data_IF_666274037107
#
_entry.id   IF_666274037107
#
_cell.length_a   1.000
_cell.length_b   1.000
_cell.length_c   1.000
_cell.angle_alpha   90.00
_cell.angle_beta   90.00
_cell.angle_gamma   90.00
#
_symmetry.space_group_name_H-M   'P 1'
#
loop_
_entity.id
_entity.type
_entity.pdbx_description
1 polymer ?
#
# COMPACT_ATOMS: atom_id res chain seq x y z
N UNK A 1 -8.58 -25.17 9.46
CA UNK A 1 -9.44 -24.09 9.88
C UNK A 1 -10.75 -23.84 9.73
N UNK A 2 -11.42 -23.34 10.52
CA UNK A 2 -13.09 -23.35 9.88
C UNK A 2 -13.15 -21.74 10.49
N UNK A 3 -12.85 -20.83 9.36
CA UNK A 3 -13.35 -19.37 9.27
C UNK A 3 -15.06 -19.54 9.55
N UNK A 4 -15.82 -19.04 11.06
CA UNK A 4 -17.09 -18.45 11.52
C UNK A 4 -17.24 -17.36 11.41
N UNK A 5 -18.14 -16.96 10.38
CA UNK A 5 -18.29 -15.38 10.48
C UNK A 5 -20.14 -15.23 11.15
N UNK A 6 -20.30 -14.43 11.58
CA UNK A 6 -21.40 -13.82 11.98
C UNK A 6 -21.74 -12.47 11.85
N UNK A 7 -22.26 -11.53 10.98
CA UNK A 7 -22.75 -10.18 11.27
C UNK A 7 -23.84 -9.90 12.16
N UNK A 8 -24.05 -8.78 12.74
CA UNK A 8 -24.60 -8.33 13.54
C UNK A 8 -24.94 -6.96 13.50
N UNK A 9 -25.45 -6.44 14.29
CA UNK A 9 -25.70 -4.87 14.06
C UNK A 9 -26.52 -4.20 15.93
N UNK A 10 -25.58 -3.82 16.28
CA UNK A 10 -25.96 -3.63 18.13
C UNK A 10 -25.70 -2.15 17.94
N UNK A 11 -26.20 -1.72 19.00
CA UNK A 11 -26.30 -0.41 19.83
C UNK A 11 -25.15 -0.16 20.71
N UNK A 12 -24.16 0.56 20.43
CA UNK A 12 -22.87 0.30 21.51
C UNK A 12 -22.99 1.58 22.33
N UNK A 13 -22.77 1.93 23.86
CA UNK A 13 -22.29 3.23 24.07
C UNK A 13 -20.58 2.34 24.51
N UNK A 14 -20.43 4.10 24.94
CA UNK A 14 -19.01 4.65 24.74
C UNK A 14 -18.78 3.65 25.95
N UNK A 15 -17.55 3.04 26.29
CA UNK A 15 -17.12 2.25 27.30
C UNK A 15 -17.80 0.63 26.98
N UNK A 16 -18.64 0.56 26.49
CA UNK A 16 -19.15 -0.76 25.91
C UNK A 16 -18.27 -1.66 26.24
N UNK A 17 -17.94 -3.13 26.54
CA UNK A 17 -17.04 -3.97 26.44
C UNK A 17 -17.49 -4.64 24.64
N UNK A 18 -16.91 -4.52 24.04
CA UNK A 18 -16.92 -5.35 22.51
C UNK A 18 -16.75 -6.57 22.64
N UNK A 19 -15.59 -7.10 22.81
CA UNK A 19 -14.98 -8.60 23.74
C UNK A 19 -13.72 -8.40 23.77
N UNK A 20 -12.77 -10.03 23.58
CA UNK A 20 -11.61 -10.19 23.47
C UNK A 20 -11.26 -10.65 22.75
N UNK A 21 -9.89 -10.25 22.25
CA UNK A 21 -9.08 -11.67 21.14
C UNK A 21 -7.79 -11.29 21.67
N UNK A 22 -7.23 -12.42 21.42
CA UNK A 22 -5.68 -12.84 21.20
C UNK A 22 -4.63 -11.40 20.13
N UNK A 23 -5.09 -11.20 18.95
CA UNK A 23 -5.11 -9.73 17.82
C UNK A 23 -6.28 -9.58 17.34
N UNK A 24 -6.60 -8.08 17.36
CA UNK A 24 -7.71 -7.89 16.83
C UNK A 24 -7.21 -6.43 15.64
N UNK A 25 -7.54 -6.95 14.42
CA UNK A 25 -7.82 -6.12 13.31
C UNK A 25 -9.07 -5.43 13.45
N UNK A 26 -9.14 -3.92 13.61
CA UNK A 26 -9.96 -3.00 13.82
C UNK A 26 -9.11 -1.63 12.75
N UNK A 27 -10.98 -1.60 12.00
CA UNK A 27 -11.07 -0.70 11.16
C UNK A 27 -12.18 0.18 11.71
N UNK A 28 -12.22 1.43 11.00
CA UNK A 28 -13.54 2.17 11.35
C UNK A 28 -13.70 2.67 9.96
N UNK A 29 -15.05 2.93 9.82
CA UNK A 29 -15.86 3.75 8.70
C UNK A 29 -16.72 4.83 8.86
N UNK A 30 -16.69 5.66 8.61
CA UNK A 30 -17.94 7.01 9.04
C UNK A 30 -18.19 7.25 7.35
N UNK A 31 -19.55 7.12 7.04
CA UNK A 31 -20.53 7.63 6.15
C UNK A 31 -20.24 8.78 5.83
N UNK A 32 -19.80 10.23 6.89
CA UNK A 32 -19.76 11.27 6.55
C UNK A 32 -18.28 11.96 6.14
N UNK A 33 -17.15 10.63 6.00
CA UNK A 33 -15.84 10.97 5.52
C UNK A 33 -15.98 10.78 3.62
N UNK A 34 -14.92 11.24 3.46
CA UNK A 34 -15.25 11.05 1.86
C UNK A 34 -13.63 11.09 1.83
N UNK A 35 -12.55 10.19 1.03
CA UNK A 35 -11.20 10.35 0.83
C UNK A 35 -11.93 10.36 -0.93
N UNK A 36 -10.74 11.05 -1.54
CA UNK A 36 -10.81 11.43 -2.76
C UNK A 36 -10.04 10.10 -3.43
N UNK A 37 -10.46 9.42 -4.01
CA UNK A 37 -9.29 8.13 -4.96
C UNK A 37 -8.72 9.09 -6.53
N UNK A 38 -7.83 8.54 -6.97
CA UNK A 38 -7.48 9.35 -8.26
C UNK A 38 -8.16 8.63 -9.20
N UNK A 39 -8.63 6.93 -8.80
CA UNK A 39 -9.97 7.04 -10.06
C UNK A 39 -10.77 6.51 -9.03
N UNK A 40 -12.34 7.35 -9.08
CA UNK A 40 -13.57 6.93 -8.26
C UNK A 40 -13.93 5.85 -8.79
N UNK A 41 -13.81 5.45 -9.73
CA UNK A 41 -14.38 4.35 -10.58
C UNK A 41 -13.78 2.95 -9.78
N UNK A 42 -12.60 2.74 -9.37
CA UNK A 42 -12.04 1.38 -8.83
C UNK A 42 -12.18 1.07 -7.89
N UNK A 43 -13.20 2.26 -6.71
CA UNK A 43 -13.45 2.02 -5.39
C UNK A 43 -15.19 2.63 -5.46
N UNK A 44 -15.49 2.45 -6.52
CA UNK A 44 -17.43 2.32 -6.59
C UNK A 44 -17.92 1.15 -5.87
N UNK A 45 -18.77 1.46 -5.34
CA UNK A 45 -19.43 0.84 -4.20
C UNK A 45 -18.70 0.06 -2.88
N UNK A 46 -17.78 0.14 -3.19
CA UNK A 46 -16.93 0.07 -1.76
C UNK A 46 -16.63 1.52 -0.24
N UNK A 47 -17.08 0.71 0.73
CA UNK A 47 -16.82 1.62 1.68
C UNK A 47 -15.45 1.86 1.69
N UNK A 48 -14.51 1.68 1.50
CA UNK A 48 -13.63 2.33 1.10
C UNK A 48 -13.37 4.11 1.39
N UNK A 49 -13.82 5.16 0.76
CA UNK A 49 -14.09 6.08 0.26
C UNK A 49 -14.26 6.62 1.83
N UNK A 50 -15.06 5.68 2.80
CA UNK A 50 -15.39 6.27 4.48
C UNK A 50 -14.43 5.44 5.22
N UNK A 51 -13.03 5.46 5.18
CA UNK A 51 -12.28 4.96 6.27
C UNK A 51 -12.18 5.97 6.78
N UNK A 52 -11.78 5.17 8.04
CA UNK A 52 -11.39 6.81 9.09
C UNK A 52 -10.22 6.18 10.10
N UNK A 53 -9.31 6.67 10.37
CA UNK A 53 -8.36 6.29 11.54
C UNK A 53 -9.10 6.53 12.56
N UNK A 54 -9.78 5.30 13.28
CA UNK A 54 -9.92 4.87 14.22
C UNK A 54 -10.02 5.39 16.20
N UNK A 55 -8.75 6.04 15.54
CA UNK A 55 -8.51 6.70 17.13
C UNK A 55 -8.67 8.04 17.27
N UNK A 56 -9.08 8.68 15.82
CA UNK A 56 -9.49 9.98 16.00
C UNK A 56 -11.35 10.26 16.72
N UNK A 57 -11.84 8.78 16.89
CA UNK A 57 -12.74 8.80 17.60
C UNK A 57 -12.86 8.49 18.96
N UNK A 58 -11.72 8.34 19.40
CA UNK A 58 -11.10 7.69 20.95
C UNK A 58 -11.08 9.60 21.60
N UNK A 59 -11.67 9.52 22.80
CA UNK A 59 -11.64 10.39 23.78
C UNK A 59 -10.14 10.07 24.00
N UNK A 60 -9.84 11.58 24.61
CA UNK A 60 -8.02 11.83 24.79
C UNK A 60 -7.64 10.70 25.68
N UNK A 61 -8.48 10.63 26.79
CA UNK A 61 -8.01 9.53 28.06
C UNK A 61 -7.60 8.22 27.40
N UNK A 62 -8.43 7.37 26.10
CA UNK A 62 -8.12 6.70 25.32
C UNK A 62 -7.06 6.73 24.54
N UNK A 63 -7.35 7.83 23.56
CA UNK A 63 -6.30 7.97 22.89
C UNK A 63 -4.62 8.33 23.53
N UNK A 64 -4.58 8.73 24.61
CA UNK A 64 -3.27 8.87 25.25
C UNK A 64 -2.67 7.18 25.63
N UNK A 65 -3.85 6.61 26.35
CA UNK A 65 -3.52 5.16 26.53
C UNK A 65 -2.50 4.16 25.40
N UNK A 66 -3.54 4.43 24.11
CA UNK A 66 -3.73 3.32 22.94
C UNK A 66 -2.51 3.48 22.06
N UNK A 67 -2.05 5.03 21.85
CA UNK A 67 -1.55 5.70 20.91
C UNK A 67 -0.08 5.19 21.03
N UNK A 68 0.56 5.55 21.93
CA UNK A 68 1.93 4.57 22.36
C UNK A 68 2.26 3.24 22.13
N UNK A 69 0.88 2.54 22.18
CA UNK A 69 0.88 0.93 21.60
C UNK A 69 0.92 0.81 20.45
N UNK A 70 0.44 1.90 19.45
CA UNK A 70 0.74 1.62 17.89
C UNK A 70 2.11 1.54 17.10
N UNK A 71 2.25 0.42 16.57
CA UNK A 71 3.51 0.11 15.62
C UNK A 71 3.24 -0.94 15.25
N UNK A 72 4.34 -1.23 13.96
CA UNK A 72 4.63 -2.06 13.20
C UNK A 72 4.35 -3.70 13.95
N UNK A 73 4.05 -4.57 13.09
CA UNK A 73 3.84 -6.21 13.29
C UNK A 73 5.29 -6.58 14.41
N UNK A 74 6.34 -5.80 14.47
CA UNK A 74 7.40 -6.28 15.08
C UNK A 74 7.48 -6.08 16.59
N UNK A 75 6.44 -4.74 16.50
CA UNK A 75 6.76 -3.91 17.80
C UNK A 75 8.40 -3.03 18.19
N UNK A 76 9.00 -2.72 16.71
CA UNK A 76 10.06 -2.53 16.52
C UNK A 76 9.79 -0.99 16.45
N UNK A 77 9.10 -0.28 15.26
CA UNK A 77 8.72 0.74 14.50
C UNK A 77 7.30 1.43 15.33
N UNK A 78 7.39 3.10 15.68
CA UNK A 78 5.92 3.44 15.85
C UNK A 78 5.81 4.39 14.58
N UNK A 79 4.70 4.98 14.41
CA UNK A 79 4.26 5.87 13.82
C UNK A 79 4.94 7.21 14.18
N UNK A 80 6.11 8.26 13.50
CA UNK A 80 6.38 9.11 13.42
C UNK A 80 6.17 10.57 13.08
N UNK A 81 4.70 10.08 12.12
CA UNK A 81 3.89 11.49 12.12
C UNK A 81 2.62 11.16 11.66
N UNK A 82 1.98 12.66 11.70
CA UNK A 82 0.48 11.92 11.44
C UNK A 82 0.24 11.83 9.97
N UNK A 83 -1.16 11.29 9.46
CA UNK A 83 -1.75 10.71 10.33
C UNK A 83 -1.27 9.38 10.96
N UNK A 84 -1.78 9.36 12.26
CA UNK A 84 -0.86 8.13 13.19
C UNK A 84 -1.26 6.65 12.68
N UNK A 85 -2.82 6.54 11.99
CA UNK A 85 -3.25 5.44 11.40
C UNK A 85 -2.62 5.28 9.97
N UNK A 86 -1.91 6.07 9.25
CA UNK A 86 -1.44 6.24 7.45
C UNK A 86 -2.41 6.65 7.30
N UNK A 87 -2.36 6.69 6.11
CA UNK A 87 -2.97 7.40 4.20
C UNK A 87 -3.87 5.75 3.90
N UNK A 88 -4.92 6.22 3.58
CA UNK A 88 -5.64 5.09 2.37
C UNK A 88 -5.37 5.45 1.44
N UNK A 89 -5.92 7.06 0.76
CA UNK A 89 -5.07 7.25 -0.33
C UNK A 89 -3.91 7.57 -0.84
N UNK A 90 -3.46 6.37 -1.12
CA UNK A 90 -1.78 6.42 -1.11
C UNK A 90 -1.41 7.04 -2.81
N UNK A 91 -2.63 6.89 -3.41
CA UNK A 91 -2.33 7.92 -4.90
C UNK A 91 -1.97 9.32 -4.79
N UNK A 92 -1.05 9.37 -5.72
CA UNK A 92 -0.70 10.62 -6.53
C UNK A 92 -0.57 10.69 -7.68
N UNK A 93 -1.51 11.90 -8.01
CA UNK A 93 -2.22 12.02 -9.58
C UNK A 93 -0.63 12.22 -10.52
N UNK A 94 -0.88 11.44 -12.03
CA UNK A 94 0.19 11.65 -12.73
C UNK A 94 1.55 11.04 -12.33
N UNK A 95 1.72 10.60 -11.22
CA UNK A 95 2.83 9.71 -10.70
C UNK A 95 2.58 7.76 -10.56
N UNK A 96 3.54 7.29 -10.42
CA UNK A 96 3.83 6.15 -9.86
C UNK A 96 3.01 5.34 -8.54
N UNK A 97 3.35 5.98 -8.07
CA UNK A 97 2.65 6.01 -6.22
C UNK A 97 1.18 6.33 -6.39
N UNK A 98 0.67 5.11 -6.17
CA UNK A 98 -0.62 4.64 -6.04
C UNK A 98 -1.19 2.76 -5.89
N UNK A 99 -2.35 2.95 -6.04
CA UNK A 99 -2.69 1.22 -6.01
C UNK A 99 -3.00 1.22 -7.86
N UNK A 100 -2.87 -0.30 -7.78
CA UNK A 100 -2.31 -0.70 -9.26
C UNK A 100 -3.28 -1.83 -9.62
N UNK A 101 -4.07 -1.97 -10.47
CA UNK A 101 -4.99 -3.15 -10.73
C UNK A 101 -4.54 -4.13 -12.25
N UNK A 102 -3.89 -5.11 -11.95
CA UNK A 102 -3.80 -6.22 -13.09
C UNK A 102 -4.85 -6.22 -14.40
N UNK A 103 -6.45 -5.64 -14.38
CA UNK A 103 -7.07 -5.76 -15.33
C UNK A 103 -7.94 -4.59 -15.30
N UNK A 104 -8.11 -3.95 -16.27
CA UNK A 104 -8.43 -2.41 -16.85
C UNK A 104 -9.75 -2.44 -16.28
N UNK A 105 -10.63 -3.28 -15.66
CA UNK A 105 -11.74 -3.05 -15.38
C UNK A 105 -12.00 -3.76 -13.49
N UNK A 106 -10.90 -4.13 -13.08
CA UNK A 106 -11.10 -4.78 -11.30
C UNK A 106 -11.20 -3.30 -10.84
N UNK A 107 -11.58 -3.65 -9.64
CA UNK A 107 -11.72 -2.80 -8.64
C UNK A 107 -11.30 -3.02 -7.32
N UNK A 108 -11.65 -2.40 -6.61
CA UNK A 108 -11.24 -2.34 -4.67
C UNK A 108 -12.00 -4.16 -4.42
N UNK A 109 -13.00 -4.10 -4.76
CA UNK A 109 -14.06 -5.36 -4.48
C UNK A 109 -13.71 -6.73 -5.20
N UNK A 110 -13.12 -6.66 -6.33
CA UNK A 110 -12.31 -8.20 -6.51
C UNK A 110 -11.16 -8.48 -5.28
N UNK A 111 -10.43 -9.61 -5.62
CA UNK A 111 -9.81 -10.26 -5.22
C UNK A 111 -8.08 -9.28 -5.15
N UNK A 112 -7.84 -8.72 -3.62
CA UNK A 112 -6.49 -7.99 -3.79
C UNK A 112 -4.97 -8.90 -4.29
N UNK A 113 -5.21 -10.46 -4.36
CA UNK A 113 -4.26 -11.29 -4.58
C UNK A 113 -3.39 -10.54 -6.22
N UNK A 114 -4.24 -10.32 -6.80
CA UNK A 114 -3.75 -9.98 -7.85
C UNK A 114 -3.72 -8.52 -8.31
N UNK A 115 -3.45 -7.84 -7.26
CA UNK A 115 -3.21 -6.10 -7.84
C UNK A 115 -1.59 -5.90 -6.36
N UNK A 116 -1.39 -4.30 -6.61
CA UNK A 116 -0.43 -3.80 -6.45
C UNK A 116 -0.48 -2.52 -5.68
N UNK A 117 0.28 -2.16 -4.67
CA UNK A 117 0.24 -0.57 -4.54
C UNK A 117 1.86 -0.63 -4.45
N UNK A 118 1.62 0.59 -4.51
CA UNK A 118 3.15 1.35 -4.49
C UNK A 118 3.21 2.77 -3.41
N UNK A 119 3.67 2.66 -2.63
CA UNK A 119 2.94 3.36 -1.30
C UNK A 119 4.44 3.78 -0.10
N UNK A 120 3.95 4.53 0.42
CA UNK A 120 5.23 5.07 1.76
C UNK A 120 4.40 3.74 2.85
N UNK A 121 5.40 3.37 3.73
CA UNK A 121 5.16 2.03 4.37
C UNK A 121 3.98 3.31 5.18
N UNK A 122 3.28 2.32 6.37
CA UNK A 122 2.48 2.84 7.00
C UNK A 122 2.65 3.31 8.24
N UNK A 123 4.15 3.12 8.71
CA UNK A 123 4.76 3.09 9.91
C UNK A 123 5.33 4.09 9.97
N UNK A 124 6.79 3.56 9.11
CA UNK A 124 8.28 4.31 8.81
C UNK A 124 8.08 5.21 7.64
N UNK A 125 7.79 6.56 7.87
CA UNK A 125 7.58 8.13 6.90
C UNK A 125 9.07 8.03 5.89
N UNK A 126 10.25 7.53 6.27
CA UNK A 126 11.25 7.14 5.36
C UNK A 126 11.65 6.02 4.13
N UNK A 127 10.40 5.21 4.33
CA UNK A 127 10.22 3.86 3.24
C UNK A 127 9.12 3.83 2.61
N UNK A 128 9.45 3.43 1.30
CA UNK A 128 8.53 2.93 0.53
C UNK A 128 8.21 1.24 0.00
N UNK A 129 7.64 1.01 -0.31
CA UNK A 129 6.76 -0.19 -0.25
C UNK A 129 5.90 -0.61 -1.62
N UNK A 130 6.78 -1.57 -2.65
CA UNK A 130 6.06 -2.12 -3.18
C UNK A 130 5.37 -3.38 -2.35
N UNK A 131 3.66 -3.33 -2.23
CA UNK A 131 3.04 -4.43 -1.57
C UNK A 131 2.27 -5.02 -2.73
N UNK A 132 2.93 -6.53 -2.68
CA UNK A 132 2.92 -6.95 -4.57
C UNK A 132 1.79 -8.32 -3.96
N UNK A 133 0.73 -8.37 -4.33
CA UNK A 133 0.63 -9.79 -4.68
C UNK A 133 0.69 -11.07 -5.80
N UNK A 134 0.42 -11.47 -6.13
CA UNK A 134 0.49 -12.91 -6.91
C UNK A 134 1.09 -12.40 -8.64
N UNK A 135 0.55 -11.31 -9.11
CA UNK A 135 0.22 -10.83 -10.31
C UNK A 135 1.57 -10.69 -11.08
N UNK A 136 2.85 -10.86 -10.60
CA UNK A 136 4.34 -10.52 -11.15
C UNK A 136 4.68 -11.86 -10.79
N UNK A 137 5.14 -12.94 -11.95
CA UNK A 137 5.63 -14.75 -11.75
C UNK A 137 6.97 -14.50 -11.06
N UNK A 138 8.02 -13.59 -11.27
CA UNK A 138 9.07 -13.63 -11.01
C UNK A 138 9.70 -13.21 -9.44
N UNK A 139 8.33 -12.63 -9.18
CA UNK A 139 8.63 -12.10 -7.31
C UNK A 139 7.42 -13.09 -6.75
N UNK A 140 7.89 -13.26 -5.51
CA UNK A 140 6.98 -13.71 -4.61
C UNK A 140 6.17 -12.60 -3.83
N UNK A 141 4.69 -13.30 -3.42
CA UNK A 141 3.58 -12.24 -2.88
C UNK A 141 4.34 -11.69 -1.32
N UNK A 142 4.51 -10.49 -1.57
CA UNK A 142 5.51 -9.60 0.21
C UNK A 142 5.72 -8.53 -0.31
N UNK A 143 5.41 -7.78 0.71
CA UNK A 143 6.01 -6.52 0.84
C UNK A 143 7.46 -6.33 0.89
N UNK A 144 7.62 -5.70 -0.41
CA UNK A 144 9.49 -5.08 -0.87
C UNK A 144 9.68 -3.52 -0.33
N UNK A 145 11.21 -3.53 0.68
CA UNK A 145 11.09 -2.07 0.83
C UNK A 145 12.39 -1.69 0.59
N UNK A 146 11.92 -0.38 -0.10
CA UNK A 146 13.50 0.43 -0.29
C UNK A 146 13.33 1.92 0.77
N UNK A 147 14.70 2.63 0.84
CA UNK A 147 14.87 4.18 0.85
C UNK A 147 14.60 4.70 -0.36
N UNK A 148 14.07 5.61 -0.27
CA UNK A 148 13.42 6.19 -1.62
C UNK A 148 14.63 7.68 -1.88
N UNK A 149 15.11 7.87 -3.49
CA UNK A 149 15.92 9.24 -3.35
C UNK A 149 15.23 10.16 -4.44
N UNK A 150 15.91 11.31 -4.29
CA UNK A 150 14.75 12.53 -4.71
C UNK A 150 15.60 12.93 -6.31
N UNK A 151 16.62 11.82 -6.64
CA UNK A 151 17.39 12.18 -7.86
C UNK A 151 17.55 10.91 -8.81
N UNK A 152 17.91 11.02 -9.87
CA UNK A 152 18.28 9.74 -10.28
C UNK A 152 17.29 8.65 -11.12
N UNK A 153 17.67 7.29 -11.68
CA UNK A 153 16.36 6.74 -11.67
C UNK A 153 16.73 5.19 -11.38
N UNK A 154 17.61 4.68 -9.60
CA UNK A 154 17.55 4.24 -8.76
C UNK A 154 16.81 4.22 -7.57
N UNK A 155 15.81 3.90 -7.33
CA UNK A 155 15.65 3.87 -6.25
C UNK A 155 14.32 5.37 -5.89
N UNK A 156 13.85 5.50 -7.16
CA UNK A 156 13.41 6.75 -6.85
C UNK A 156 12.46 7.19 -6.44
N UNK A 157 12.00 8.08 -5.37
CA UNK A 157 10.79 8.46 -4.96
C UNK A 157 9.45 8.22 -6.03
N UNK A 158 8.31 6.97 -5.93
CA UNK A 158 7.24 6.78 -6.52
C UNK A 158 6.47 7.93 -6.68
N UNK A 159 6.01 9.18 -5.73
CA UNK A 159 5.69 10.28 -6.08
C UNK A 159 6.66 11.16 -7.18
N UNK A 160 7.71 11.13 -7.54
CA UNK A 160 8.14 11.62 -8.81
C UNK A 160 8.44 10.98 -9.52
N UNK A 161 7.98 9.59 -10.05
CA UNK A 161 7.66 8.69 -10.95
C UNK A 161 6.90 9.03 -11.97
N UNK A 162 7.14 9.73 -13.48
CA UNK A 162 6.19 10.32 -14.22
C UNK A 162 6.44 9.83 -15.79
N UNK A 163 5.19 9.76 -16.19
CA UNK A 163 5.91 9.61 -17.64
C UNK A 163 6.37 9.96 -18.54
N UNK A 164 7.81 10.26 -17.94
CA UNK A 164 9.00 10.78 -18.50
C UNK A 164 9.76 9.96 -19.76
N UNK A 165 9.01 8.79 -20.01
CA UNK A 165 9.49 8.07 -21.08
C UNK A 165 11.16 6.85 -20.27
N UNK A 166 11.33 7.44 -19.18
CA UNK A 166 12.36 6.55 -18.36
C UNK A 166 11.97 5.19 -18.15
N UNK A 167 12.88 4.19 -17.93
CA UNK A 167 12.51 2.88 -17.14
C UNK A 167 13.37 3.00 -16.06
N UNK A 168 12.42 2.75 -14.58
CA UNK A 168 13.21 3.29 -13.25
C UNK A 168 13.82 1.86 -12.73
N UNK A 169 14.53 1.91 -12.01
CA UNK A 169 15.57 0.47 -11.28
C UNK A 169 15.28 0.65 -9.63
N UNK A 170 15.13 -0.58 -8.85
CA UNK A 170 14.18 -0.37 -7.71
C UNK A 170 15.08 -1.88 -7.08
N UNK A 171 15.84 -1.88 -5.90
CA UNK A 171 16.47 -2.79 -4.76
C UNK A 171 15.73 -2.59 -4.18
N UNK A 172 14.85 -3.45 -3.57
CA UNK A 172 13.78 -3.62 -2.59
C UNK A 172 13.87 -5.01 -1.73
N UNK A 173 14.08 -4.36 -0.65
CA UNK A 173 14.43 -6.16 0.20
C UNK A 173 12.88 -6.17 0.81
N UNK A 174 12.78 -7.53 0.75
CA UNK A 174 11.27 -8.17 1.53
C UNK A 174 11.35 -8.62 2.85
N UNK A 175 10.25 -9.44 3.53
CA UNK A 175 10.29 -9.57 5.12
C UNK A 175 11.37 -10.19 5.88
N UNK A 176 12.07 -11.07 4.65
CA UNK A 176 13.05 -11.91 5.01
C UNK A 176 14.34 -11.28 4.46
N UNK A 177 14.72 -10.35 4.05
CA UNK A 177 16.15 -8.96 3.90
C UNK A 177 16.37 -9.78 2.77
N UNK A 178 15.30 -10.13 1.76
CA UNK A 178 16.05 -11.09 0.12
C UNK A 178 15.85 -9.48 -0.40
N UNK A 179 16.97 -9.19 -0.92
CA UNK A 179 16.73 -8.33 -2.29
C UNK A 179 16.31 -8.72 -3.76
N UNK A 180 15.24 -7.95 -3.98
CA UNK A 180 14.38 -8.24 -5.51
C UNK A 180 14.82 -7.13 -6.33
N UNK A 181 15.23 -7.26 -7.13
CA UNK A 181 15.65 -5.77 -8.39
C UNK A 181 14.34 -5.87 -9.64
N UNK A 182 13.63 -4.57 -9.56
CA UNK A 182 12.16 -4.26 -10.07
C UNK A 182 12.90 -3.06 -11.14
N UNK A 183 12.15 -3.25 -12.62
CA UNK A 183 12.45 -2.51 -13.80
C UNK A 183 10.83 -1.64 -13.42
N UNK A 184 10.42 -0.55 -13.81
CA UNK A 184 9.47 0.38 -13.28
C UNK A 184 9.36 1.28 -14.77
N UNK A 185 8.12 1.39 -15.74
CA UNK A 185 8.07 2.14 -16.11
C UNK A 185 6.66 2.81 -16.49
N UNK A 186 6.27 3.94 -16.19
CA UNK A 186 4.95 4.26 -16.06
C UNK A 186 4.62 4.79 -17.96
N UNK A 187 4.10 3.94 -18.55
CA UNK A 187 3.98 4.19 -20.16
C UNK A 187 2.74 5.36 -20.36
N UNK A 188 2.06 5.73 -19.48
CA UNK A 188 0.92 6.76 -19.27
C UNK A 188 0.31 6.97 -18.08
N UNK A 189 -0.55 7.94 -17.40
CA UNK A 189 -0.59 8.36 -16.59
C UNK A 189 -1.65 7.24 -15.27
N UNK A 190 -1.86 6.48 -16.49
CA UNK A 190 -3.52 5.23 -16.08
C UNK A 190 -2.42 3.75 -16.17
N UNK A 191 -1.46 3.69 -16.76
CA UNK A 191 -0.89 2.33 -17.16
C UNK A 191 0.94 2.28 -16.56
N UNK A 192 1.34 1.17 -15.83
CA UNK A 192 2.68 1.15 -15.27
C UNK A 192 2.56 -0.30 -15.56
N UNK A 193 3.85 -0.37 -16.28
CA UNK A 193 4.91 -1.63 -16.47
C UNK A 193 5.55 -2.03 -15.77
N UNK A 194 5.82 -3.17 -15.17
CA UNK A 194 6.57 -3.39 -14.31
C UNK A 194 7.22 -4.97 -14.56
N UNK A 195 8.52 -5.63 -14.11
CA UNK A 195 9.26 -6.88 -14.45
C UNK A 195 10.44 -6.58 -12.91
N UNK A 196 10.13 -7.86 -12.20
CA UNK A 196 10.83 -8.62 -11.21
C UNK A 196 12.00 -9.01 -11.77
N UNK A 197 12.93 -8.84 -11.83
CA UNK A 197 14.56 -9.26 -12.16
C UNK A 197 15.32 -10.21 -11.53
N UNK A 198 15.75 -11.23 -11.53
CA UNK A 198 16.81 -12.04 -10.63
C UNK A 198 18.09 -12.00 -10.51
N UNK A 199 18.35 -10.42 -9.45
CA UNK A 199 19.40 -9.57 -9.50
C UNK A 199 19.43 -8.69 -7.82
N UNK A 200 20.83 -8.47 -7.57
CA UNK A 200 20.55 -8.42 -6.29
C UNK A 200 21.26 -6.78 -6.25
N UNK A 201 21.37 -6.14 -7.37
CA UNK A 201 21.68 -4.75 -7.58
C UNK A 201 20.88 -4.21 -8.72
N UNK A 202 20.39 -3.03 -9.59
CA UNK A 202 20.21 -2.63 -10.42
C UNK A 202 21.18 -3.06 -11.76
N UNK A 203 22.53 -2.54 -11.51
CA UNK A 203 23.44 -2.70 -12.39
C UNK A 203 23.68 -1.68 -13.32
N UNK A 204 23.83 -1.52 -14.73
CA UNK A 204 23.68 -0.18 -15.61
C UNK A 204 22.92 0.65 -15.90
N UNK A 205 22.42 1.36 -16.52
CA UNK A 205 21.34 2.61 -17.21
C UNK A 205 22.26 2.62 -18.29
N UNK A 206 20.88 2.21 -19.31
CA UNK A 206 19.96 2.19 -19.66
C UNK A 206 19.88 0.81 -19.37
N UNK A 207 17.94 0.28 -18.42
CA UNK A 207 17.56 -0.95 -18.55
C UNK A 207 16.12 -0.83 -19.46
N UNK A 208 16.11 -1.92 -19.79
CA UNK A 208 15.18 -2.73 -20.73
C UNK A 208 14.28 -3.76 -19.97
N UNK A 209 13.14 -3.45 -20.63
CA UNK A 209 12.17 -4.99 -20.15
C UNK A 209 12.96 -6.71 -20.94
N UNK A 210 12.86 -7.26 -19.92
CA UNK A 210 13.17 -8.59 -21.00
C UNK A 210 11.74 -9.24 -21.64
N UNK A 211 10.99 -8.57 -21.84
CA UNK A 211 9.51 -9.25 -22.41
C UNK A 211 8.84 -10.23 -21.20
N UNK A 212 9.19 -10.16 -19.95
CA UNK A 212 8.41 -10.52 -18.86
C UNK A 212 7.93 -9.34 -17.64
N UNK A 213 7.75 -8.15 -18.07
CA UNK A 213 6.93 -7.45 -17.67
C UNK A 213 5.19 -7.85 -17.12
N UNK A 214 4.53 -7.38 -16.18
CA UNK A 214 3.49 -7.36 -16.23
C UNK A 214 2.71 -5.48 -16.46
N UNK A 215 1.76 -5.68 -16.82
CA UNK A 215 1.15 -4.83 -17.05
C UNK A 215 0.39 -4.26 -15.90
N UNK A 216 -0.11 -3.32 -15.29
CA UNK A 216 -1.49 -2.60 -14.29
C UNK A 216 -1.48 -1.74 -14.57
N UNK A 217 -3.37 -1.26 -13.92
CA UNK A 217 -3.55 0.09 -14.52
C UNK A 217 -4.07 0.61 -13.16
N UNK A 218 -4.65 1.66 -13.29
CA UNK A 218 -5.04 3.01 -12.30
C UNK A 218 -6.71 3.27 -13.02
#
# INVERSE_FOLDING_TARGET
YRSCSKSISLDVLAGDLLGQSRGLDFGLRDTRSNIAFANEDRVSGSDMANVVCAYDYFNDALKNELEPLLADPSGTYYPTRDPLCGTVDVDVQDTAQGMWFSDQNSTVNDGEDEHMALAPHNVRATVQVFSIGNAIPTIESDPYEFTPVTSGLVNRDFSTVTNDGNVYCYEATNIDAIVSVFLLHLSDDETLEIEGIEATECGSDPWSFTGSQTVFYR
#
